data_IF_607872788756
#
_entry.id   IF_607872788756
#
_cell.length_a   1.000
_cell.length_b   1.000
_cell.length_c   1.000
_cell.angle_alpha   90.00
_cell.angle_beta   90.00
_cell.angle_gamma   90.00
#
_symmetry.space_group_name_H-M   'P 1'
#
loop_
_entity.id
_entity.type
_entity.pdbx_description
1 polymer ?
#
# COMPACT_ATOMS: atom_id res chain seq x y z
N UNK A 1 48.84 -43.01 16.94
CA UNK A 1 47.83 -42.97 15.55
C UNK A 1 46.70 -42.03 15.87
N UNK A 2 46.31 -41.65 17.14
CA UNK A 2 45.01 -41.00 17.69
C UNK A 2 45.39 -39.52 17.95
N UNK A 3 46.63 -38.83 17.76
CA UNK A 3 46.42 -37.65 18.13
C UNK A 3 46.38 -37.49 16.47
N UNK A 4 46.86 -37.57 15.19
CA UNK A 4 47.01 -37.24 14.09
C UNK A 4 45.51 -37.14 13.35
N UNK A 5 44.64 -38.22 13.94
CA UNK A 5 43.21 -38.38 13.82
C UNK A 5 42.25 -36.73 14.47
N UNK A 6 42.77 -36.92 15.99
CA UNK A 6 42.11 -35.40 16.60
C UNK A 6 42.62 -34.54 15.73
N UNK A 7 43.42 -33.71 15.48
CA UNK A 7 43.54 -32.87 14.17
C UNK A 7 43.00 -32.85 12.93
N UNK A 8 42.71 -33.86 12.01
CA UNK A 8 41.84 -34.33 11.01
C UNK A 8 40.64 -33.84 10.99
N UNK A 9 39.77 -34.10 12.86
CA UNK A 9 39.11 -33.76 12.79
C UNK A 9 38.47 -32.46 13.40
N UNK A 10 39.73 -31.84 13.91
CA UNK A 10 39.50 -29.99 14.22
C UNK A 10 39.65 -29.66 13.01
N UNK A 11 40.13 -30.15 12.20
CA UNK A 11 40.78 -29.59 10.92
C UNK A 11 38.96 -29.21 9.81
N UNK A 12 38.62 -30.18 9.96
CA UNK A 12 37.03 -30.77 9.57
C UNK A 12 36.43 -30.09 9.71
N UNK A 13 36.03 -29.62 11.31
CA UNK A 13 35.15 -28.60 12.14
C UNK A 13 35.04 -27.40 12.32
N UNK A 14 36.80 -27.14 11.56
CA UNK A 14 36.85 -25.93 10.80
C UNK A 14 36.68 -25.51 9.63
N UNK A 15 36.83 -26.46 8.88
CA UNK A 15 36.47 -25.65 7.14
C UNK A 15 34.65 -26.46 7.22
N UNK A 16 33.61 -26.95 7.91
CA UNK A 16 32.49 -26.96 8.33
C UNK A 16 31.34 -25.77 8.94
N UNK A 17 32.30 -25.11 10.25
CA UNK A 17 31.88 -23.89 10.51
C UNK A 17 32.35 -22.76 9.38
N UNK A 18 33.77 -23.05 8.87
CA UNK A 18 33.77 -21.67 7.81
C UNK A 18 32.47 -21.75 6.48
N UNK A 19 32.41 -22.91 6.63
CA UNK A 19 31.33 -23.50 5.43
C UNK A 19 29.78 -22.64 5.79
N UNK A 20 29.09 -23.03 6.84
CA UNK A 20 27.65 -22.53 7.18
C UNK A 20 28.59 -20.56 7.48
N UNK A 21 29.26 -20.25 8.11
CA UNK A 21 29.25 -18.59 8.64
C UNK A 21 29.57 -17.85 7.09
N UNK A 22 30.08 -18.60 5.69
CA UNK A 22 30.15 -18.24 4.73
C UNK A 22 28.91 -18.09 3.71
N UNK A 23 27.99 -19.22 4.13
CA UNK A 23 26.74 -19.61 3.88
C UNK A 23 25.70 -18.01 4.21
N UNK A 24 26.26 -17.77 5.39
CA UNK A 24 25.25 -16.86 5.99
C UNK A 24 25.14 -15.42 5.74
N UNK A 25 26.89 -15.06 5.43
CA UNK A 25 27.10 -13.74 5.08
C UNK A 25 27.16 -13.39 3.37
N UNK A 26 26.81 -14.91 2.32
CA UNK A 26 26.39 -14.81 1.17
C UNK A 26 24.95 -14.51 1.32
N UNK A 27 24.71 -14.08 -0.30
CA UNK A 27 22.96 -14.06 -0.18
C UNK A 27 22.43 -16.19 -0.25
N UNK A 28 21.44 -16.11 0.28
CA UNK A 28 20.91 -17.31 0.42
C UNK A 28 20.68 -17.89 -0.69
N UNK A 29 20.11 -17.40 -2.00
CA UNK A 29 19.89 -17.58 -3.08
C UNK A 29 21.14 -18.30 -4.12
N UNK A 30 22.51 -18.25 -3.65
CA UNK A 30 23.45 -19.03 -4.10
C UNK A 30 23.27 -20.52 -3.82
N UNK A 31 22.69 -20.94 -2.54
CA UNK A 31 22.77 -21.83 -2.39
C UNK A 31 21.66 -23.10 -1.95
N UNK A 32 20.58 -21.98 -2.73
CA UNK A 32 19.52 -22.63 -2.77
C UNK A 32 18.40 -23.21 -4.08
N UNK A 33 18.90 -23.76 -5.19
CA UNK A 33 18.59 -23.81 -6.57
C UNK A 33 17.06 -23.67 -6.28
N UNK A 34 15.99 -22.72 -6.70
CA UNK A 34 14.63 -22.80 -6.43
C UNK A 34 13.82 -22.21 -5.88
N UNK A 35 15.09 -21.79 -4.36
CA UNK A 35 14.01 -20.59 -3.34
C UNK A 35 14.31 -19.26 -3.53
N UNK A 36 12.90 -18.98 -3.90
CA UNK A 36 12.68 -17.24 -4.13
C UNK A 36 12.35 -16.45 -2.64
N UNK A 37 13.90 -15.50 -2.70
CA UNK A 37 14.11 -14.93 -1.75
C UNK A 37 13.49 -13.61 -2.05
N UNK A 38 12.79 -13.26 -0.93
CA UNK A 38 11.75 -11.21 -0.87
C UNK A 38 12.93 -10.57 0.02
N UNK A 39 13.32 -9.72 -0.47
CA UNK A 39 13.81 -8.16 0.49
C UNK A 39 12.43 -7.57 1.34
N UNK A 40 12.12 -8.49 2.62
CA UNK A 40 11.04 -7.63 3.19
C UNK A 40 12.04 -6.35 4.23
N UNK A 41 11.52 -4.89 3.15
CA UNK A 41 12.08 -3.87 4.21
C UNK A 41 10.84 -3.62 5.37
N UNK A 42 11.17 -2.99 6.05
CA UNK A 42 10.87 -2.91 7.66
C UNK A 42 10.22 -1.24 7.05
N UNK A 43 9.65 -0.54 6.42
CA UNK A 43 9.42 0.55 6.58
C UNK A 43 8.70 1.04 8.11
N UNK A 44 9.65 1.81 8.91
CA UNK A 44 8.91 2.80 9.90
C UNK A 44 7.64 3.27 9.71
N UNK A 45 6.86 3.01 9.70
CA UNK A 45 5.09 3.85 9.68
C UNK A 45 4.89 4.53 10.45
N UNK A 46 5.58 5.80 10.37
CA UNK A 46 5.18 6.85 11.28
C UNK A 46 3.55 7.14 11.28
N UNK A 47 2.26 6.40 12.45
CA UNK A 47 1.34 6.32 12.78
C UNK A 47 0.80 7.96 12.81
N UNK A 48 0.44 8.78 11.64
CA UNK A 48 0.20 9.73 11.28
C UNK A 48 -1.12 10.05 12.27
N UNK A 49 -1.38 11.13 13.85
CA UNK A 49 -2.45 10.97 14.00
C UNK A 49 -3.98 11.58 13.35
N UNK A 50 -4.93 11.44 13.09
CA UNK A 50 -6.27 11.52 12.20
C UNK A 50 -6.53 13.15 12.74
N UNK A 51 -6.29 14.31 11.54
CA UNK A 51 -6.98 15.54 12.31
C UNK A 51 -8.28 15.71 12.51
N UNK A 52 -8.62 15.83 13.13
CA UNK A 52 -10.07 16.22 13.66
C UNK A 52 -10.10 17.94 12.41
N UNK A 53 -10.77 17.46 11.22
CA UNK A 53 -11.55 18.80 10.87
C UNK A 53 -12.35 19.25 10.94
N UNK A 54 -13.13 20.60 10.92
CA UNK A 54 -14.52 21.01 11.01
C UNK A 54 -14.77 21.51 9.35
N UNK A 55 -15.40 20.72 8.82
CA UNK A 55 -16.48 20.98 7.93
C UNK A 55 -17.19 21.90 7.93
N UNK A 56 -16.67 23.04 7.21
CA UNK A 56 -17.26 24.56 6.28
C UNK A 56 -18.37 24.29 5.81
N UNK A 57 -18.25 23.89 4.36
CA UNK A 57 -19.47 23.72 3.31
C UNK A 57 -19.66 22.07 3.03
N UNK A 58 -20.95 21.62 2.39
CA UNK A 58 -21.16 20.68 1.83
C UNK A 58 -21.85 20.94 0.62
N UNK A 59 -21.27 20.24 -0.77
CA UNK A 59 -21.94 20.21 -1.72
C UNK A 59 -22.31 19.33 -2.31
N UNK A 60 -23.43 18.61 -2.83
CA UNK A 60 -23.76 17.16 -3.69
C UNK A 60 -23.92 16.98 -5.21
N UNK A 61 -23.04 16.57 -5.82
CA UNK A 61 -23.30 16.35 -6.87
C UNK A 61 -23.71 15.14 -7.55
N UNK A 62 -24.36 14.86 -8.52
CA UNK A 62 -25.08 13.92 -8.43
C UNK A 62 -25.11 13.72 -10.57
N UNK A 63 -24.15 12.48 -10.58
CA UNK A 63 -24.14 12.33 -11.87
C UNK A 63 -25.38 10.94 -12.29
N UNK A 64 -25.52 11.82 -13.90
CA UNK A 64 -26.93 10.99 -14.18
C UNK A 64 -26.89 10.93 -15.84
N UNK A 65 -27.66 9.90 -16.04
CA UNK A 65 -27.53 9.95 -17.67
C UNK A 65 -28.96 10.53 -18.28
N UNK A 66 -29.11 10.65 -19.34
CA UNK A 66 -30.14 11.76 -19.74
C UNK A 66 -31.34 11.99 -19.61
N UNK A 67 -31.71 10.40 -19.02
CA UNK A 67 -33.21 9.87 -18.51
C UNK A 67 -33.72 10.03 -17.12
N UNK A 68 -32.78 10.33 -15.86
CA UNK A 68 -33.42 9.82 -14.89
C UNK A 68 -34.27 11.32 -14.15
N UNK A 69 -34.87 11.31 -13.50
CA UNK A 69 -35.93 12.60 -12.78
C UNK A 69 -35.03 13.07 -11.58
N UNK A 70 -34.68 14.59 -11.66
CA UNK A 70 -34.28 15.28 -10.34
C UNK A 70 -34.57 14.59 -9.69
N UNK A 71 -33.52 14.50 -8.81
CA UNK A 71 -33.75 14.38 -7.38
C UNK A 71 -34.37 14.92 -6.16
N UNK A 72 -34.97 16.37 -6.39
CA UNK A 72 -35.69 17.34 -5.92
C UNK A 72 -35.83 18.34 -6.42
N UNK A 73 -36.97 19.16 -6.14
CA UNK A 73 -37.66 20.09 -6.79
C UNK A 73 -36.56 21.74 -6.24
N UNK A 74 -35.27 21.00 -6.08
CA UNK A 74 -34.26 22.55 -5.51
C UNK A 74 -33.71 23.13 -6.86
N UNK A 75 -32.83 23.98 -6.28
CA UNK A 75 -32.48 24.84 -7.21
C UNK A 75 -30.94 24.19 -7.65
N UNK A 76 -30.87 23.53 -9.00
CA UNK A 76 -30.11 22.35 -9.14
C UNK A 76 -29.27 23.27 -10.57
N UNK A 77 -28.03 23.61 -11.23
CA UNK A 77 -26.78 23.80 -11.83
C UNK A 77 -26.57 22.53 -12.20
N UNK A 78 -27.16 22.40 -13.24
CA UNK A 78 -26.70 21.35 -14.80
C UNK A 78 -25.52 21.51 -15.23
N UNK A 79 -24.85 20.82 -15.46
CA UNK A 79 -23.75 20.57 -16.54
C UNK A 79 -22.92 19.30 -16.70
N UNK A 80 -22.25 19.27 -18.00
CA UNK A 80 -21.85 17.76 -18.72
C UNK A 80 -20.58 17.79 -18.13
N UNK A 81 -20.30 16.52 -17.67
CA UNK A 81 -18.89 15.42 -17.15
C UNK A 81 -18.38 14.94 -18.26
N UNK A 82 -16.94 15.44 -18.90
CA UNK A 82 -16.43 14.79 -20.10
C UNK A 82 -14.95 13.81 -19.10
N UNK A 83 -15.06 13.62 -18.10
CA UNK A 83 -13.63 13.57 -17.64
C UNK A 83 -14.15 12.08 -16.61
N UNK A 84 -15.17 11.29 -16.59
CA UNK A 84 -15.93 10.72 -15.99
C UNK A 84 -16.01 9.35 -16.77
N UNK A 85 -15.63 8.18 -16.76
CA UNK A 85 -16.10 7.17 -17.78
C UNK A 85 -17.54 6.78 -17.38
N UNK A 86 -18.12 6.03 -18.28
CA UNK A 86 -19.39 5.60 -19.16
C UNK A 86 -20.04 5.27 -18.50
N UNK A 87 -19.66 4.31 -17.01
CA UNK A 87 -20.08 3.59 -15.62
C UNK A 87 -20.09 4.63 -14.61
N UNK A 88 -21.03 4.76 -14.15
CA UNK A 88 -21.71 4.69 -13.02
C UNK A 88 -22.55 6.22 -12.19
N UNK A 89 -24.29 6.53 -12.43
CA UNK A 89 -24.85 7.20 -11.65
C UNK A 89 -23.61 7.38 -10.11
N UNK A 90 -22.84 8.45 -9.99
CA UNK A 90 -21.81 8.17 -8.83
C UNK A 90 -22.51 9.81 -8.40
N UNK A 91 -22.82 9.52 -7.20
CA UNK A 91 -23.07 10.63 -6.02
C UNK A 91 -21.74 11.31 -4.95
N UNK A 92 -21.50 11.98 -5.62
CA UNK A 92 -20.33 12.72 -4.77
C UNK A 92 -20.28 13.89 -4.15
N UNK A 93 -19.68 13.89 -2.81
CA UNK A 93 -19.72 14.63 -1.52
C UNK A 93 -18.68 15.03 -1.43
N UNK A 94 -19.22 16.80 -2.05
CA UNK A 94 -17.77 17.71 -2.10
C UNK A 94 -17.96 18.24 -0.73
N UNK A 95 -16.78 18.04 -0.08
CA UNK A 95 -16.73 19.02 1.35
C UNK A 95 -15.64 19.95 1.50
N UNK A 96 -15.80 20.98 1.82
CA UNK A 96 -14.49 21.86 1.97
C UNK A 96 -14.65 22.25 3.68
N UNK A 97 -13.48 22.13 4.59
CA UNK A 97 -13.29 22.52 5.50
C UNK A 97 -12.77 24.05 5.67
N UNK A 98 -12.76 24.31 7.30
CA UNK A 98 -12.62 25.48 7.56
C UNK A 98 -10.91 26.14 7.33
N UNK A 99 -10.25 25.23 7.60
CA UNK A 99 -8.62 25.31 6.85
C UNK A 99 -8.48 25.19 5.15
N UNK A 100 -9.52 25.69 4.49
CA UNK A 100 -10.03 25.61 2.45
C UNK A 100 -9.26 24.41 2.22
N UNK A 101 -9.23 23.55 3.04
CA UNK A 101 -8.58 22.12 2.28
C UNK A 101 -10.42 21.54 1.60
N UNK A 102 -10.13 20.72 1.09
CA UNK A 102 -11.61 19.97 0.22
C UNK A 102 -10.80 18.51 0.09
N UNK A 103 -12.25 17.72 0.32
CA UNK A 103 -12.15 16.05 -0.01
C UNK A 103 -13.50 15.85 -1.01
N UNK A 104 -13.36 15.12 -1.49
CA UNK A 104 -14.27 14.42 -2.25
C UNK A 104 -14.74 13.07 -2.07
N UNK A 105 -16.35 12.52 -1.76
CA UNK A 105 -15.92 11.00 -1.15
C UNK A 105 -17.35 10.82 -2.16
N UNK A 106 -16.90 9.59 -2.78
CA UNK A 106 -17.56 8.50 -3.74
C UNK A 106 -18.87 7.96 -2.54
N UNK A 107 -20.10 8.23 -3.09
CA UNK A 107 -21.19 7.33 -1.88
C UNK A 107 -21.97 6.56 -3.05
N UNK A 108 -21.21 4.92 -2.96
CA UNK A 108 -22.00 3.76 -3.32
C UNK A 108 -23.83 3.64 -3.29
#
# INVERSE_FOLDING_TARGET
>A
MEIKKKHIYLALFGVFIGYIALRYYLKPELFEPGAIYYDVYNYKTSKIKPQKKIIKDINFEFIHDDIEMKPSNGQWKESIRTDIDEYGSHRILHVTFTDKSKADILLM
#
